data_IF_784243021512
#
_entry.id   IF_784243021512
#
_cell.length_a   1.000
_cell.length_b   1.000
_cell.length_c   1.000
_cell.angle_alpha   90.00
_cell.angle_beta   90.00
_cell.angle_gamma   90.00
#
_symmetry.space_group_name_H-M   'P 1'
#
loop_
_entity.id
_entity.type
_entity.pdbx_description
1 polymer ?
#
# COMPACT_ATOMS: atom_id res chain seq x y z
N UNK A 1 7.49 4.66 -21.54
CA UNK A 1 7.46 3.80 -22.46
C UNK A 1 5.83 3.83 -22.85
N UNK A 2 5.63 3.89 -23.67
CA UNK A 2 3.75 4.11 -24.21
C UNK A 2 3.41 2.39 -24.05
N UNK A 3 2.54 2.35 -23.51
CA UNK A 3 1.61 1.21 -23.17
C UNK A 3 0.71 0.78 -24.23
N UNK A 4 1.00 0.85 -25.84
CA UNK A 4 -0.36 1.13 -26.28
C UNK A 4 -0.58 -0.40 -27.00
N UNK A 5 -1.49 -1.09 -26.54
CA UNK A 5 -1.77 -2.31 -26.63
C UNK A 5 -3.20 -2.69 -25.60
N UNK A 6 -3.73 -3.96 -25.98
CA UNK A 6 -4.75 -4.83 -25.17
C UNK A 6 -3.95 -5.55 -24.42
N UNK A 7 -4.14 -5.78 -22.92
CA UNK A 7 -3.46 -6.44 -22.23
C UNK A 7 -4.65 -7.10 -21.67
N UNK A 8 -3.94 -8.57 -21.21
CA UNK A 8 -5.09 -9.39 -20.14
C UNK A 8 -4.82 -9.23 -18.87
N UNK A 9 -5.75 -8.43 -17.67
CA UNK A 9 -5.88 -8.03 -16.67
C UNK A 9 -6.43 -9.04 -15.61
N UNK A 10 -6.07 -9.59 -14.65
CA UNK A 10 -6.56 -10.28 -14.06
C UNK A 10 -7.51 -9.10 -12.48
N UNK A 11 -8.99 -9.56 -12.77
CA UNK A 11 -9.35 -8.61 -11.70
C UNK A 11 -9.11 -9.33 -10.10
N UNK A 12 -8.99 -8.58 -9.47
CA UNK A 12 -9.01 -8.94 -8.04
C UNK A 12 -10.00 -9.55 -6.96
N UNK A 13 -10.21 -9.88 -6.03
CA UNK A 13 -10.98 -10.56 -5.28
C UNK A 13 -12.23 -9.23 -4.79
N UNK A 14 -11.78 -8.13 -4.72
CA UNK A 14 -12.57 -6.63 -4.39
C UNK A 14 -13.51 -6.21 -5.83
N UNK A 15 -13.04 -6.79 -6.94
CA UNK A 15 -14.48 -6.78 -7.91
C UNK A 15 -15.49 -7.74 -7.89
N UNK A 16 -15.71 -8.97 -7.80
CA UNK A 16 -16.63 -9.68 -6.91
C UNK A 16 -17.19 -9.69 -5.83
N UNK A 17 -16.52 -9.17 -5.26
CA UNK A 17 -17.33 -8.93 -4.03
C UNK A 17 -17.05 -7.73 -3.27
N UNK A 18 -18.08 -6.73 -4.04
CA UNK A 18 -18.27 -5.62 -3.57
C UNK A 18 -18.22 -5.15 -1.98
N UNK A 19 -19.18 -5.44 -1.36
CA UNK A 19 -19.07 -5.59 -0.08
C UNK A 19 -18.36 -5.95 0.86
N UNK A 20 -17.69 -6.92 0.40
CA UNK A 20 -15.64 -7.05 1.11
C UNK A 20 -15.19 -6.15 0.36
N UNK A 21 -15.25 -5.10 -0.35
CA UNK A 21 -14.30 -4.36 -0.75
C UNK A 21 -13.77 -3.28 0.45
N UNK A 22 -12.99 -3.47 1.25
CA UNK A 22 -12.29 -2.84 1.67
C UNK A 22 -11.21 -1.74 1.31
N UNK A 23 -10.87 -0.54 1.53
CA UNK A 23 -10.23 0.40 1.32
C UNK A 23 -9.58 1.07 2.37
N UNK A 24 -7.90 1.18 2.02
CA UNK A 24 -7.27 1.93 3.16
C UNK A 24 -6.40 3.33 2.85
N UNK A 25 -6.72 4.08 3.49
CA UNK A 25 -6.51 5.68 3.58
C UNK A 25 -5.09 5.55 4.08
N UNK A 26 -4.35 6.12 4.08
CA UNK A 26 -3.11 6.12 4.99
C UNK A 26 -2.96 7.54 4.51
N UNK A 27 -2.95 9.10 5.51
CA UNK A 27 -2.58 9.76 5.14
C UNK A 27 -0.94 10.24 5.63
N UNK A 28 -0.02 10.24 4.80
CA UNK A 28 1.16 10.58 5.66
C UNK A 28 1.42 12.13 4.63
N UNK A 29 1.61 13.46 5.61
CA UNK A 29 1.69 14.31 5.19
C UNK A 29 3.33 14.73 5.33
N UNK A 30 5.00 13.72 5.34
CA UNK A 30 5.71 13.98 5.81
C UNK A 30 6.37 12.02 5.44
N UNK A 31 7.33 12.28 4.37
CA UNK A 31 8.10 10.92 4.42
C UNK A 31 9.62 11.15 5.18
N UNK A 32 10.04 10.70 6.18
CA UNK A 32 11.34 11.27 6.25
C UNK A 32 12.72 10.79 5.46
N UNK A 33 13.27 11.84 6.02
CA UNK A 33 14.24 11.43 5.27
C UNK A 33 15.62 10.16 5.12
N UNK A 34 14.78 9.46 6.56
CA UNK A 34 15.84 8.61 7.24
C UNK A 34 15.44 7.14 6.28
N UNK A 35 14.09 7.42 5.61
CA UNK A 35 13.61 6.50 4.56
C UNK A 35 14.19 5.78 4.05
N UNK A 36 14.96 4.37 3.93
CA UNK A 36 15.82 3.79 2.97
C UNK A 36 14.39 3.38 1.45
N UNK A 37 14.63 4.28 0.53
CA UNK A 37 13.81 3.46 -0.80
C UNK A 37 14.36 2.48 -1.36
N UNK A 38 15.41 1.92 -1.11
CA UNK A 38 16.37 0.75 -2.01
C UNK A 38 15.67 -0.21 -1.70
N UNK A 39 15.26 -0.34 -0.40
CA UNK A 39 14.44 -1.54 0.12
C UNK A 39 12.86 -1.60 0.48
N UNK A 40 12.55 -2.93 0.58
CA UNK A 40 10.78 -2.96 0.68
C UNK A 40 10.93 -2.97 2.08
N UNK A 41 9.39 -2.06 1.97
CA UNK A 41 8.55 -2.15 3.82
C UNK A 41 7.38 -3.07 3.81
N UNK A 42 7.05 -3.52 4.78
CA UNK A 42 5.82 -4.13 5.17
C UNK A 42 4.59 -3.72 5.90
N UNK A 43 3.66 -3.79 5.07
CA UNK A 43 2.23 -3.86 5.46
C UNK A 43 1.42 -4.75 6.27
N UNK A 44 1.11 -4.25 7.66
CA UNK A 44 0.21 -5.10 7.96
C UNK A 44 -1.11 -4.88 8.35
N UNK A 45 -2.10 -5.72 8.02
CA UNK A 45 -3.81 -4.86 8.01
C UNK A 45 -4.47 -6.10 9.88
N UNK A 46 -4.36 -5.72 10.60
CA UNK A 46 -5.30 -6.51 11.61
C UNK A 46 -7.03 -6.23 11.41
N UNK A 47 -7.43 -7.50 12.08
CA UNK A 47 -8.58 -7.84 12.44
C UNK A 47 -9.31 -6.47 12.78
N UNK A 48 -8.56 -5.52 14.04
CA UNK A 48 -9.10 -4.43 14.32
C UNK A 48 -9.07 -3.51 13.58
N UNK A 49 -8.94 -3.36 12.46
CA UNK A 49 -9.03 -2.41 11.17
C UNK A 49 -7.99 -1.41 11.71
N UNK A 50 -7.13 -1.92 11.92
CA UNK A 50 -5.53 -1.38 12.20
C UNK A 50 -5.03 -1.55 10.85
N UNK A 51 -3.92 -0.66 10.39
CA UNK A 51 -3.20 -0.99 9.34
C UNK A 51 -1.58 -0.02 10.09
N UNK A 52 -0.63 -1.06 9.86
CA UNK A 52 0.88 -0.90 9.99
C UNK A 52 1.78 -0.54 8.90
N UNK A 53 2.20 0.58 8.81
CA UNK A 53 3.21 0.65 7.40
C UNK A 53 4.79 0.34 7.85
N UNK A 54 5.40 -0.36 7.85
CA UNK A 54 7.07 0.29 8.68
C UNK A 54 7.81 -0.03 7.20
N UNK A 55 8.53 1.38 7.31
CA UNK A 55 9.69 1.48 6.24
C UNK A 55 11.22 1.18 6.49
N UNK A 56 11.79 0.71 5.70
CA UNK A 56 13.27 0.60 6.49
C UNK A 56 13.58 1.61 6.61
N UNK A 57 14.66 2.20 7.41
CA UNK A 57 15.76 3.23 7.84
C UNK A 57 17.04 2.85 6.66
N UNK A 58 17.58 4.41 6.48
CA UNK A 58 18.65 4.07 5.27
C UNK A 58 20.03 3.54 6.91
N UNK A 59 21.18 2.55 6.30
CA UNK A 59 22.06 2.32 7.22
C UNK A 59 22.72 3.22 7.87
N UNK A 60 23.04 4.40 7.53
CA UNK A 60 23.86 5.53 8.14
C UNK A 60 23.00 6.04 9.33
N UNK A 61 21.62 5.81 9.51
CA UNK A 61 20.96 5.66 10.72
C UNK A 61 21.15 4.57 11.61
N UNK A 62 21.13 3.59 11.41
CA UNK A 62 21.32 2.36 12.24
C UNK A 62 19.94 1.60 11.93
N UNK A 63 20.07 0.47 12.45
CA UNK A 63 19.25 -0.78 12.21
C UNK A 63 17.43 0.04 12.76
N UNK A 64 16.76 0.06 12.14
CA UNK A 64 15.47 0.99 12.54
C UNK A 64 14.80 0.47 11.42
N UNK A 65 13.10 1.29 11.74
CA UNK A 65 11.99 1.09 10.60
C UNK A 65 11.04 2.56 11.31
N UNK A 66 10.66 2.95 10.22
CA UNK A 66 9.53 4.14 10.32
C UNK A 66 7.95 3.93 10.34
N UNK A 67 7.75 3.92 11.29
CA UNK A 67 6.15 3.04 11.23
C UNK A 67 4.98 4.01 11.63
N UNK A 68 4.60 4.15 10.18
CA UNK A 68 3.26 4.63 9.73
C UNK A 68 1.90 3.98 10.43
N UNK A 69 0.80 4.56 11.19
CA UNK A 69 -0.49 4.09 11.54
C UNK A 69 -1.88 4.36 11.17
N UNK A 70 -2.72 3.64 10.16
CA UNK A 70 -3.87 4.30 9.89
C UNK A 70 -4.87 3.16 10.12
N UNK A 71 -6.24 3.72 9.99
CA UNK A 71 -7.23 2.79 10.02
C UNK A 71 -8.39 2.45 9.04
N UNK A 72 -8.25 1.21 8.33
CA UNK A 72 -9.35 0.81 7.91
C UNK A 72 -10.59 1.23 7.92
N UNK A 73 -11.45 1.86 6.34
CA UNK A 73 -12.26 2.31 6.48
C UNK A 73 -13.40 1.71 5.34
N UNK A 74 -14.63 1.47 5.34
CA UNK A 74 -15.51 1.00 4.44
C UNK A 74 -15.47 2.07 3.34
N UNK A 75 -15.12 2.10 2.01
CA UNK A 75 -15.53 3.13 1.06
C UNK A 75 -15.95 2.40 -0.13
N UNK A 76 -16.83 3.72 -0.58
CA UNK A 76 -17.61 2.84 -1.82
C UNK A 76 -17.31 3.49 -3.13
N UNK A 77 -16.29 3.47 -3.09
CA UNK A 77 -15.34 4.35 -4.54
C UNK A 77 -14.47 3.34 -5.28
N UNK A 78 -15.38 3.03 -6.66
CA UNK A 78 -14.37 1.91 -7.48
C UNK A 78 -12.97 2.69 -7.51
N UNK A 79 -11.71 2.24 -7.52
CA UNK A 79 -10.77 2.32 -7.66
C UNK A 79 -9.79 1.33 -8.32
N UNK A 80 -9.38 1.16 -9.19
CA UNK A 80 -8.65 -0.06 -10.09
C UNK A 80 -6.71 0.51 -10.41
N UNK A 81 -6.15 -0.55 -8.87
CA UNK A 81 -4.92 -0.26 -9.03
C UNK A 81 -4.44 -1.03 -10.19
N UNK A 82 -3.83 -0.81 -11.50
CA UNK A 82 -2.97 -1.52 -11.98
C UNK A 82 -1.54 -1.35 -11.83
N UNK A 83 -1.11 -2.65 -11.52
CA UNK A 83 0.45 -2.65 -10.95
C UNK A 83 1.15 -3.77 -12.18
N UNK A 84 2.60 -3.75 -12.47
CA UNK A 84 3.26 -4.68 -13.03
C UNK A 84 4.08 -5.57 -12.12
N UNK A 85 3.71 -6.92 -12.35
CA UNK A 85 4.35 -7.88 -11.61
C UNK A 85 5.71 -8.21 -12.00
N UNK A 86 6.61 -7.72 -12.39
CA UNK A 86 7.62 -7.64 -13.05
C UNK A 86 8.53 -8.12 -11.22
#
# INVERSE_FOLDING_TARGET
MQLNGTFDVKLGKSFLDPDAATFMTMRCDFMPASVDRSQPGSIRVDEGKEVVVNLPNVASIGPGSTCFRGSARPVQKECILIYNKR
#
